data_IF_360888136720
#
_entry.id   IF_360888136720
#
_cell.length_a   1.000
_cell.length_b   1.000
_cell.length_c   1.000
_cell.angle_alpha   90.00
_cell.angle_beta   90.00
_cell.angle_gamma   90.00
#
_symmetry.space_group_name_H-M   'P 1'
#
loop_
_entity.id
_entity.type
_entity.pdbx_description
1 polymer ?
#
# COMPACT_ATOMS: atom_id res chain seq x y z
N UNK A 1 19.06 12.64 7.69
CA UNK A 1 17.76 13.82 8.25
C UNK A 1 17.64 13.00 9.46
N UNK A 2 17.80 13.81 10.73
CA UNK A 2 17.71 13.10 11.92
C UNK A 2 16.51 14.06 12.40
N UNK A 3 15.83 15.20 12.31
CA UNK A 3 14.57 16.23 12.75
C UNK A 3 14.01 16.44 11.49
N UNK A 4 12.81 16.91 11.91
CA UNK A 4 11.69 17.36 11.27
C UNK A 4 10.84 18.72 12.14
N UNK A 5 10.42 19.32 10.76
CA UNK A 5 9.22 20.81 11.27
C UNK A 5 8.12 19.51 11.75
N UNK A 6 7.47 19.63 12.61
CA UNK A 6 5.93 18.85 13.10
C UNK A 6 5.63 19.91 13.12
N UNK A 7 4.06 20.48 13.07
CA UNK A 7 3.20 21.44 13.64
C UNK A 7 2.34 20.80 14.81
N UNK A 8 2.40 20.92 16.16
CA UNK A 8 1.30 20.89 17.05
C UNK A 8 0.25 21.96 17.61
N UNK A 9 -1.03 21.51 16.82
CA UNK A 9 -2.40 22.33 16.63
C UNK A 9 -3.41 21.61 17.50
N UNK A 10 -4.20 22.01 16.85
CA UNK A 10 -5.83 22.02 17.51
C UNK A 10 -6.20 22.72 18.97
N UNK A 11 -7.37 22.63 18.93
CA UNK A 11 -8.24 23.60 19.68
C UNK A 11 -7.81 22.62 21.45
N UNK A 12 -7.99 21.65 21.42
CA UNK A 12 -7.20 21.22 22.66
C UNK A 12 -5.32 21.10 23.05
N UNK A 13 -4.67 22.04 22.18
CA UNK A 13 -3.27 22.58 22.98
C UNK A 13 -2.98 24.32 23.02
N UNK A 14 -2.47 23.42 24.24
CA UNK A 14 -2.42 25.38 25.12
C UNK A 14 -1.64 26.18 24.61
N UNK A 15 -0.18 25.84 23.99
CA UNK A 15 0.37 26.66 22.66
C UNK A 15 0.74 26.23 21.84
N UNK A 16 0.13 26.64 20.63
CA UNK A 16 -0.14 25.90 18.71
C UNK A 16 1.18 26.21 18.57
N UNK A 17 2.14 25.50 17.97
CA UNK A 17 3.41 26.20 17.19
C UNK A 17 4.28 25.00 16.48
N UNK A 18 5.12 25.08 15.10
CA UNK A 18 6.06 24.43 14.91
C UNK A 18 6.98 23.83 15.93
N UNK A 19 7.29 22.90 15.78
CA UNK A 19 8.54 22.45 16.16
C UNK A 19 9.75 21.71 15.57
N UNK A 20 10.53 21.91 15.34
CA UNK A 20 12.18 21.36 15.11
C UNK A 20 12.42 19.84 16.08
N UNK A 21 11.62 18.73 15.45
CA UNK A 21 11.69 17.76 16.37
C UNK A 21 12.55 16.33 16.44
N UNK A 22 12.91 15.89 16.76
CA UNK A 22 13.96 14.77 16.34
C UNK A 22 12.81 13.57 15.73
N UNK A 23 13.55 12.89 15.08
CA UNK A 23 12.90 11.53 14.49
C UNK A 23 13.11 10.32 15.45
N UNK A 24 11.47 10.15 16.42
CA UNK A 24 11.38 9.02 17.27
C UNK A 24 11.10 9.99 19.04
N UNK A 25 10.82 10.92 18.55
CA UNK A 25 10.48 11.79 19.71
C UNK A 25 9.04 11.27 19.91
N UNK A 26 8.55 11.07 21.18
CA UNK A 26 7.15 10.75 21.10
C UNK A 26 6.32 12.08 20.81
N UNK A 27 4.88 11.68 20.44
CA UNK A 27 3.76 13.24 20.66
C UNK A 27 3.62 13.68 22.10
N UNK A 28 3.94 12.81 22.70
CA UNK A 28 3.30 13.05 24.17
C UNK A 28 4.38 14.23 24.70
N UNK A 29 5.54 14.14 24.66
CA UNK A 29 6.65 14.87 24.83
C UNK A 29 6.34 16.23 24.15
N UNK A 30 6.00 16.09 22.75
CA UNK A 30 5.96 17.31 21.68
C UNK A 30 4.64 18.12 22.07
N UNK A 31 3.30 17.53 23.08
CA UNK A 31 2.62 17.94 23.27
C UNK A 31 2.46 18.20 24.91
N UNK A 32 3.70 18.06 25.54
CA UNK A 32 3.87 18.35 26.86
C UNK A 32 4.38 19.57 26.87
N UNK A 33 5.47 19.67 25.84
CA UNK A 33 6.37 21.11 25.43
C UNK A 33 5.63 21.95 24.79
N UNK A 34 4.31 22.35 24.48
CA UNK A 34 3.01 22.91 23.72
C UNK A 34 2.19 23.42 25.47
N UNK A 35 2.81 23.35 26.39
CA UNK A 35 1.49 23.21 27.44
C UNK A 35 0.70 21.87 27.74
N UNK A 36 0.65 20.94 26.91
CA UNK A 36 -0.11 19.90 27.63
C UNK A 36 -1.33 19.79 26.51
N UNK A 37 -2.05 18.93 26.56
CA UNK A 37 -3.77 18.67 26.26
C UNK A 37 -4.56 18.96 27.02
N UNK A 38 -5.36 19.83 26.79
CA UNK A 38 -6.62 19.71 27.72
C UNK A 38 -7.59 18.39 27.76
N UNK A 39 -8.37 18.58 28.86
CA UNK A 39 -8.84 17.69 29.09
C UNK A 39 -10.68 17.09 28.06
N UNK A 40 -10.69 18.35 27.22
CA UNK A 40 -11.44 18.54 26.19
C UNK A 40 -11.26 17.82 24.55
N UNK A 41 -10.02 17.06 25.17
CA UNK A 41 -9.32 16.30 23.79
C UNK A 41 -10.11 15.21 23.50
N UNK A 42 -10.88 15.15 22.61
CA UNK A 42 -11.85 14.08 22.13
C UNK A 42 -10.90 12.83 20.95
N UNK A 43 -9.72 13.61 19.98
CA UNK A 43 -9.16 13.17 19.32
C UNK A 43 -7.55 13.52 18.97
N UNK A 44 -6.65 12.39 18.94
CA UNK A 44 -5.48 13.01 18.43
C UNK A 44 -5.24 12.32 17.00
N UNK A 45 -4.76 12.85 16.26
CA UNK A 45 -4.32 12.85 14.92
C UNK A 45 -3.16 13.32 14.75
N UNK A 46 -1.73 12.15 14.15
CA UNK A 46 -1.03 12.37 13.33
C UNK A 46 -0.71 12.81 11.90
N UNK A 47 -0.36 13.81 11.29
CA UNK A 47 -0.60 14.35 10.25
C UNK A 47 -1.34 16.21 10.38
N UNK A 48 -2.53 16.29 9.43
CA UNK A 48 -3.41 17.25 8.93
C UNK A 48 -4.88 16.60 9.28
N UNK A 49 -5.92 17.53 9.01
CA UNK A 49 -7.17 16.94 9.77
C UNK A 49 -8.00 16.27 8.95
N UNK A 50 -7.58 16.32 7.68
CA UNK A 50 -8.16 15.40 6.47
C UNK A 50 -7.65 14.13 6.28
N UNK A 51 -6.19 14.16 6.51
CA UNK A 51 -5.16 13.02 5.73
C UNK A 51 -4.65 12.50 7.32
N UNK A 52 -5.14 13.22 8.37
CA UNK A 52 -4.10 12.78 10.07
C UNK A 52 -5.12 11.17 10.16
N UNK A 53 -3.97 10.56 10.51
CA UNK A 53 -4.55 8.86 11.20
C UNK A 53 -4.59 9.23 12.48
N UNK A 54 -5.71 8.46 13.44
CA UNK A 54 -5.87 8.36 14.71
C UNK A 54 -4.35 8.12 15.49
N UNK A 55 -3.96 8.57 16.61
CA UNK A 55 -2.98 7.99 17.45
C UNK A 55 -3.59 7.15 18.27
N UNK A 56 -2.69 5.89 18.09
CA UNK A 56 -3.22 4.55 19.35
C UNK A 56 -3.13 5.53 20.32
N UNK A 57 -2.16 5.72 20.94
CA UNK A 57 -1.55 6.24 22.03
C UNK A 57 -1.00 7.73 21.94
N UNK A 58 -0.26 8.76 22.81
CA UNK A 58 0.46 9.61 22.90
C UNK A 58 2.01 9.34 23.27
N UNK A 59 1.94 8.52 23.18
CA UNK A 59 3.62 7.57 23.19
C UNK A 59 3.96 6.96 21.67
N UNK A 60 3.25 7.07 20.85
CA UNK A 60 3.61 7.25 19.12
C UNK A 60 5.15 7.77 18.97
N UNK A 61 5.65 7.39 18.29
CA UNK A 61 6.91 8.06 18.03
C UNK A 61 6.77 8.70 16.72
N UNK A 62 6.94 10.45 16.41
CA UNK A 62 7.48 10.92 15.28
C UNK A 62 8.68 10.55 14.43
N UNK A 63 7.89 10.11 13.14
CA UNK A 63 8.49 9.76 12.11
C UNK A 63 8.47 10.01 10.67
N UNK A 64 9.33 9.95 9.97
CA UNK A 64 9.84 10.97 8.46
C UNK A 64 8.64 11.78 7.91
N UNK A 65 7.53 10.68 8.23
CA UNK A 65 6.19 11.20 7.31
C UNK A 65 5.22 12.01 8.46
N UNK A 66 5.53 12.63 9.54
CA UNK A 66 4.71 13.11 10.91
C UNK A 66 4.98 14.27 10.34
N UNK A 67 4.22 15.10 9.87
CA UNK A 67 4.27 16.34 9.45
C UNK A 67 3.30 17.45 10.81
N UNK A 68 2.64 16.67 11.19
CA UNK A 68 1.54 17.62 12.25
C UNK A 68 1.09 16.22 13.30
N UNK A 69 0.68 17.36 14.44
CA UNK A 69 0.47 16.64 15.63
C UNK A 69 -1.49 17.26 15.75
N UNK A 70 -2.08 16.68 15.80
CA UNK A 70 -3.48 17.54 16.32
C UNK A 70 -3.96 17.23 17.31
N UNK A 71 -4.63 17.60 18.61
CA UNK A 71 -5.49 17.22 19.79
C UNK A 71 -6.61 18.06 19.54
N UNK A 72 -8.13 17.94 19.03
CA UNK A 72 -8.77 18.58 18.52
C UNK A 72 -10.06 17.67 19.61
N UNK A 73 -10.77 19.25 19.60
CA UNK A 73 -11.96 18.97 20.70
C UNK A 73 -13.50 18.56 19.98
N UNK A 74 -14.30 18.30 20.61
CA UNK A 74 -15.56 17.36 20.09
C UNK A 74 -16.25 19.05 18.95
N UNK A 75 -15.74 20.29 19.46
CA UNK A 75 -16.23 20.96 18.41
C UNK A 75 -15.72 21.44 16.89
N UNK A 76 -14.31 20.93 16.98
CA UNK A 76 -13.78 21.06 15.92
C UNK A 76 -14.26 19.50 15.23
N UNK A 77 -14.54 18.57 15.49
CA UNK A 77 -14.85 17.37 15.14
C UNK A 77 -16.18 17.49 14.44
N UNK A 78 -16.88 18.09 14.65
CA UNK A 78 -18.38 18.22 14.62
C UNK A 78 -19.42 17.24 15.29
N UNK A 79 -20.72 17.22 14.95
CA UNK A 79 -21.61 16.28 15.39
C UNK A 79 -21.27 14.86 14.78
N UNK A 80 -21.16 14.18 15.54
CA UNK A 80 -20.76 12.47 15.25
C UNK A 80 -21.94 11.93 14.57
N UNK A 81 -22.42 12.47 13.59
CA UNK A 81 -23.67 11.51 13.43
C UNK A 81 -23.64 10.48 12.40
N UNK A 82 -24.06 9.28 12.69
CA UNK A 82 -23.99 8.13 12.19
C UNK A 82 -24.08 7.96 10.53
N UNK A 83 -23.39 7.58 9.59
CA UNK A 83 -23.21 7.33 8.27
C UNK A 83 -25.00 6.88 7.94
N UNK A 84 -25.67 7.82 6.92
CA UNK A 84 -26.83 8.01 6.67
C UNK A 84 -26.07 7.09 4.85
N UNK A 85 -27.50 6.90 4.63
CA UNK A 85 -27.81 6.13 2.89
C UNK A 85 -27.44 7.42 2.02
N UNK A 86 -26.83 7.31 1.17
CA UNK A 86 -26.67 7.82 -0.17
C UNK A 86 -28.02 8.29 -1.20
N UNK A 87 -28.15 9.45 -1.31
CA UNK A 87 -29.08 10.63 -1.31
C UNK A 87 -28.92 11.18 -3.11
N UNK A 88 -27.30 10.55 -3.72
CA UNK A 88 -26.94 10.86 -4.87
C UNK A 88 -27.05 11.92 -5.66
N UNK A 89 -26.63 12.88 -4.08
CA UNK A 89 -26.26 14.30 -4.35
C UNK A 89 -25.73 15.16 -5.30
N UNK A 90 -24.64 14.57 -5.95
CA UNK A 90 -23.69 14.50 -6.70
C UNK A 90 -22.12 15.44 -6.03
N UNK A 91 -22.17 15.98 -5.11
CA UNK A 91 -21.67 16.51 -4.38
C UNK A 91 -19.83 16.01 -4.34
N UNK A 92 -19.93 14.73 -3.66
CA UNK A 92 -18.58 14.08 -4.12
C UNK A 92 -17.64 13.92 -4.51
N UNK A 93 -18.55 14.15 -6.22
CA UNK A 93 -17.44 14.85 -7.46
C UNK A 93 -16.94 15.65 -8.15
N UNK A 94 -18.25 16.41 -7.35
CA UNK A 94 -17.65 18.36 -7.95
C UNK A 94 -16.65 18.56 -6.65
N UNK A 95 -16.58 17.94 -5.60
CA UNK A 95 -15.41 18.33 -4.83
C UNK A 95 -14.35 17.38 -4.67
N UNK A 96 -14.42 16.52 -6.09
CA UNK A 96 -12.78 15.86 -6.28
C UNK A 96 -11.98 16.29 -6.82
N UNK A 97 -10.84 17.08 -6.20
CA UNK A 97 -9.86 17.61 -7.40
C UNK A 97 -9.25 16.88 -8.50
N UNK A 98 -9.52 15.78 -8.32
CA UNK A 98 -9.01 14.50 -9.04
C UNK A 98 -9.94 13.96 -10.16
N UNK A 99 -10.94 14.71 -10.45
CA UNK A 99 -12.25 14.38 -11.33
C UNK A 99 -13.13 12.56 -11.38
N UNK A 100 -12.93 12.24 -9.81
CA UNK A 100 -13.10 10.36 -9.64
C UNK A 100 -14.54 10.42 -9.15
N UNK A 101 -15.00 9.28 -9.30
CA UNK A 101 -16.66 9.04 -9.51
C UNK A 101 -16.59 8.04 -7.65
N UNK A 102 -16.47 9.02 -7.17
CA UNK A 102 -16.21 8.54 -5.42
C UNK A 102 -17.10 7.41 -5.08
N UNK A 103 -18.59 7.64 -4.75
CA UNK A 103 -19.75 6.76 -4.83
C UNK A 103 -19.22 5.25 -5.37
N UNK A 104 -19.17 5.66 -7.40
CA UNK A 104 -19.45 4.46 -7.54
C UNK A 104 -17.87 3.33 -7.27
N UNK A 105 -17.03 3.94 -6.43
CA UNK A 105 -15.76 3.12 -5.88
C UNK A 105 -16.16 2.99 -4.88
N UNK A 106 -16.87 3.42 -3.74
CA UNK A 106 -16.90 3.14 -2.46
C UNK A 106 -18.03 1.71 -2.70
N UNK A 107 -18.77 1.94 -4.00
CA UNK A 107 -19.93 0.38 -4.10
C UNK A 107 -18.92 -0.42 -4.76
N UNK A 108 -18.26 -0.43 -5.28
CA UNK A 108 -17.25 -1.45 -6.00
C UNK A 108 -16.81 -1.68 -4.91
N UNK A 109 -15.81 -0.95 -4.09
CA UNK A 109 -15.30 -1.48 -2.77
C UNK A 109 -15.75 -2.62 -2.26
N UNK A 110 -17.29 -2.21 -1.74
CA UNK A 110 -18.10 -2.46 -0.61
C UNK A 110 -18.48 -3.81 -1.11
N UNK A 111 -18.42 -4.46 -2.72
CA UNK A 111 -18.74 -5.86 -3.48
C UNK A 111 -17.75 -6.38 -3.83
N UNK A 112 -16.21 -5.56 -3.13
CA UNK A 112 -15.27 -6.53 -3.89
C UNK A 112 -14.49 -6.45 -4.98
N UNK A 113 -15.50 -6.01 -6.01
CA UNK A 113 -15.14 -5.88 -7.52
C UNK A 113 -14.04 -4.95 -7.73
N UNK A 114 -12.53 -5.75 -7.43
CA UNK A 114 -11.36 -5.38 -7.97
C UNK A 114 -11.20 -4.95 -8.91
N UNK A 115 -11.47 -5.60 -10.45
CA UNK A 115 -11.80 -5.40 -11.65
C UNK A 115 -12.36 -4.07 -11.86
N UNK A 116 -13.43 -3.43 -11.14
CA UNK A 116 -14.40 -2.18 -11.43
C UNK A 116 -13.76 -1.37 -10.74
N UNK A 117 -12.95 -1.34 -9.39
CA UNK A 117 -12.57 -0.38 -8.76
C UNK A 117 -11.24 0.26 -9.81
N UNK A 118 -10.61 -0.99 -10.25
CA UNK A 118 -9.18 -0.58 -11.30
C UNK A 118 -10.19 0.03 -12.33
N UNK A 119 -10.81 -0.08 -12.69
CA UNK A 119 -11.07 0.41 -13.99
C UNK A 119 -11.69 1.95 -13.31
N UNK A 120 -12.45 2.43 -12.31
CA UNK A 120 -12.93 3.67 -11.86
C UNK A 120 -11.63 4.15 -11.63
N UNK A 121 -10.58 4.22 -11.83
CA UNK A 121 -9.04 4.31 -11.80
C UNK A 121 -8.98 5.09 -9.97
N UNK A 122 -9.19 3.88 -8.90
CA UNK A 122 -8.99 3.94 -7.50
C UNK A 122 -6.93 4.61 -7.33
N UNK A 123 -6.81 4.14 -8.18
CA UNK A 123 -4.84 4.74 -7.61
C UNK A 123 -5.03 5.89 -7.61
N UNK A 124 -5.49 6.69 -8.25
CA UNK A 124 -5.28 8.39 -8.79
C UNK A 124 -5.82 8.71 -7.87
N UNK A 125 -6.11 8.22 -7.02
CA UNK A 125 -7.25 8.70 -6.04
C UNK A 125 -5.88 8.90 -4.80
N UNK A 126 -5.52 10.71 -4.84
CA UNK A 126 -4.85 11.28 -3.39
C UNK A 126 -5.25 10.87 -2.19
N UNK A 127 -5.98 10.32 -1.93
CA UNK A 127 -6.75 10.61 -0.58
C UNK A 127 -7.26 11.82 0.39
N UNK A 128 -7.01 13.10 -0.35
CA UNK A 128 -7.30 14.46 0.34
C UNK A 128 -8.89 14.14 0.99
N UNK A 129 -9.59 13.01 0.79
CA UNK A 129 -10.97 13.38 1.59
C UNK A 129 -12.10 14.06 1.63
N UNK A 130 -11.53 15.28 0.74
CA UNK A 130 -12.57 16.25 0.29
C UNK A 130 -14.08 15.33 -0.22
N UNK A 131 -14.25 14.51 -0.73
CA UNK A 131 -15.45 13.66 -1.32
C UNK A 131 -16.51 13.31 0.44
N UNK A 132 -15.16 13.01 1.25
CA UNK A 132 -16.36 12.55 2.41
C UNK A 132 -16.57 13.44 3.27
N UNK A 133 -15.39 14.44 3.54
CA UNK A 133 -16.18 16.42 4.05
C UNK A 133 -17.48 16.29 3.52
N UNK A 134 -17.68 16.69 1.80
CA UNK A 134 -18.80 17.42 1.48
C UNK A 134 -19.78 16.51 1.52
N UNK A 135 -20.05 15.26 1.62
CA UNK A 135 -20.76 14.08 1.88
C UNK A 135 -21.99 14.79 2.42
N UNK A 136 -23.36 15.27 2.77
CA UNK A 136 -24.55 15.29 3.41
C UNK A 136 -24.73 14.25 4.48
N UNK A 137 -24.58 12.58 3.41
CA UNK A 137 -25.11 11.26 4.41
C UNK A 137 -23.72 11.54 5.22
N UNK A 138 -22.49 11.68 5.15
CA UNK A 138 -21.27 10.95 5.86
C UNK A 138 -20.82 10.01 5.84
N UNK A 139 -20.76 9.72 4.53
CA UNK A 139 -20.43 7.93 3.88
C UNK A 139 -18.78 8.39 4.17
N UNK A 140 -17.99 7.24 4.65
CA UNK A 140 -16.60 7.19 5.02
C UNK A 140 -15.76 6.44 3.52
N UNK A 141 -16.01 7.15 2.52
CA UNK A 141 -15.68 7.15 1.25
C UNK A 141 -14.20 6.25 1.28
N UNK A 142 -13.49 7.45 1.87
CA UNK A 142 -11.91 7.22 2.81
C UNK A 142 -11.45 6.00 3.03
N UNK A 143 -12.22 5.67 4.27
CA UNK A 143 -11.89 4.25 4.64
C UNK A 143 -12.28 3.20 3.38
N UNK A 144 -13.19 3.23 2.62
CA UNK A 144 -13.27 2.14 1.60
C UNK A 144 -12.45 2.03 0.73
N UNK A 145 -11.84 3.05 0.59
CA UNK A 145 -10.81 3.58 -0.90
C UNK A 145 -9.55 3.26 0.24
N UNK A 146 -8.76 3.29 1.00
CA UNK A 146 -7.85 2.84 1.52
C UNK A 146 -8.07 1.41 1.81
N UNK A 147 -9.15 0.90 2.53
CA UNK A 147 -9.37 -0.54 2.49
C UNK A 147 -8.98 -1.06 1.13
N UNK A 148 -9.67 -0.81 -0.07
CA UNK A 148 -9.96 -1.09 -1.55
C UNK A 148 -7.99 -1.35 -2.15
N UNK A 149 -7.30 0.08 -1.40
CA UNK A 149 -6.16 0.22 -2.14
C UNK A 149 -5.16 -1.28 -1.23
N UNK A 150 -5.34 -1.24 0.55
CA UNK A 150 -4.96 -2.42 0.64
C UNK A 150 -5.07 -3.72 -0.17
N UNK A 151 -5.94 -4.14 -0.20
CA UNK A 151 -6.33 -5.48 -1.13
C UNK A 151 -5.96 -5.50 -2.03
N UNK A 152 -6.16 -4.23 -3.51
CA UNK A 152 -5.38 -4.17 -4.69
C UNK A 152 -3.75 -4.57 -4.96
N UNK A 153 -3.11 -3.58 -3.26
CA UNK A 153 -1.70 -3.57 -3.18
C UNK A 153 -1.19 -5.42 -2.84
N UNK A 154 -2.59 -6.16 -2.18
CA UNK A 154 -1.73 -7.21 -1.84
C UNK A 154 -1.93 -8.59 -2.52
N UNK A 155 -3.25 -8.36 -3.31
CA UNK A 155 -3.28 -9.05 -4.78
C UNK A 155 -2.13 -8.66 -6.00
N UNK A 156 -1.60 -7.50 -5.91
CA UNK A 156 -0.70 -7.58 -6.85
C UNK A 156 0.94 -8.23 -6.30
N UNK A 157 0.98 -7.48 -4.46
CA UNK A 157 1.91 -8.36 -4.04
C UNK A 157 2.13 -9.96 -4.29
N UNK A 158 1.01 -10.68 -4.32
CA UNK A 158 0.74 -12.18 -4.66
C UNK A 158 1.70 -12.02 -6.20
N UNK A 159 0.57 -11.56 -7.05
CA UNK A 159 1.17 -11.68 -8.46
C UNK A 159 2.73 -11.88 -8.95
N UNK A 160 3.36 -10.97 -8.35
CA UNK A 160 4.52 -10.59 -8.60
C UNK A 160 5.46 -11.84 -8.11
N UNK A 161 4.86 -12.44 -6.79
CA UNK A 161 5.73 -13.58 -5.80
C UNK A 161 5.75 -15.03 -6.77
N UNK A 162 3.97 -14.88 -7.32
CA UNK A 162 3.58 -16.02 -8.00
C UNK A 162 4.78 -15.81 -9.62
N UNK A 163 4.74 -14.59 -10.26
CA UNK A 163 5.39 -14.81 -11.68
C UNK A 163 6.93 -15.00 -10.89
N UNK A 164 7.66 -14.21 -9.94
CA UNK A 164 9.09 -14.55 -9.70
C UNK A 164 9.45 -16.06 -9.22
N UNK A 165 8.28 -16.93 -8.50
CA UNK A 165 8.74 -18.38 -8.34
C UNK A 165 8.89 -18.84 -10.04
N UNK A 166 7.44 -18.58 -10.90
CA UNK A 166 7.71 -19.24 -12.19
C UNK A 166 9.03 -19.26 -12.81
N UNK A 167 9.36 -17.82 -12.85
CA UNK A 167 10.61 -18.12 -13.60
C UNK A 167 12.09 -18.13 -12.84
N UNK A 168 11.56 -18.68 -11.77
CA UNK A 168 12.76 -19.69 -11.18
C UNK A 168 12.90 -21.10 -11.15
N UNK A 169 11.71 -21.46 -11.63
CA UNK A 169 11.29 -22.96 -12.20
C UNK A 169 11.34 -22.92 -13.35
N UNK A 170 11.17 -22.15 -14.22
CA UNK A 170 11.56 -22.31 -15.94
C UNK A 170 12.82 -22.18 -16.22
N UNK A 171 13.61 -21.08 -15.15
CA UNK A 171 15.34 -21.28 -15.68
C UNK A 171 15.51 -22.45 -14.83
N UNK A 172 15.01 -23.24 -14.27
CA UNK A 172 15.57 -24.75 -13.17
C UNK A 172 15.22 -25.94 -14.23
N UNK A 173 14.37 -25.30 -14.94
CA UNK A 173 13.69 -26.82 -16.32
C UNK A 173 15.29 -26.59 -17.03
N UNK A 174 15.16 -25.23 -17.63
CA UNK A 174 16.05 -24.84 -18.26
C UNK A 174 17.51 -25.42 -18.49
N UNK A 175 17.66 -25.71 -17.34
CA UNK A 175 19.08 -25.88 -16.78
C UNK A 175 19.31 -27.33 -16.66
N UNK A 176 18.03 -27.99 -16.44
CA UNK A 176 17.91 -29.79 -16.59
C UNK A 176 17.88 -30.07 -17.78
N UNK A 177 17.32 -29.68 -18.40
CA UNK A 177 17.28 -29.28 -20.06
C UNK A 177 18.13 -29.65 -20.99
N UNK A 178 19.45 -28.69 -20.47
CA UNK A 178 20.81 -28.74 -21.19
C UNK A 178 22.11 -29.53 -20.29
N UNK A 179 21.76 -30.15 -19.30
CA UNK A 179 22.19 -31.08 -19.17
C UNK A 179 22.18 -32.34 -19.20
N UNK A 180 20.58 -32.50 -19.96
CA UNK A 180 20.12 -33.63 -20.24
C UNK A 180 20.68 -33.79 -21.84
N UNK A 181 20.60 -32.81 -22.84
CA UNK A 181 21.29 -32.69 -23.87
C UNK A 181 22.59 -33.40 -24.29
N UNK A 182 23.45 -32.49 -23.15
CA UNK A 182 24.71 -32.88 -23.33
C UNK A 182 25.20 -34.22 -22.61
N UNK A 183 24.14 -34.63 -21.87
CA UNK A 183 24.38 -36.29 -21.96
C UNK A 183 24.22 -36.82 -22.61
N UNK A 184 22.62 -36.40 -23.19
CA UNK A 184 22.56 -37.20 -24.67
C UNK A 184 23.34 -37.77 -25.80
N UNK A 185 23.90 -36.50 -25.84
CA UNK A 185 25.31 -35.81 -27.11
C UNK A 185 26.04 -36.71 -27.05
N UNK A 186 26.80 -36.62 -25.72
CA UNK A 186 27.70 -37.53 -25.33
C UNK A 186 27.67 -38.85 -25.39
N UNK A 187 26.71 -39.57 -24.95
CA UNK A 187 26.22 -40.83 -25.22
C UNK A 187 26.03 -41.18 -26.50
N UNK A 188 25.89 -40.72 -27.47
CA UNK A 188 25.25 -40.75 -29.13
C UNK A 188 26.96 -41.01 -29.22
N UNK A 189 27.98 -39.87 -29.05
CA UNK A 189 28.97 -39.31 -29.50
C UNK A 189 29.96 -41.16 -28.94
N UNK A 190 29.92 -41.50 -28.09
CA UNK A 190 30.40 -42.78 -27.19
C UNK A 190 29.59 -44.12 -27.84
N UNK A 191 28.23 -43.68 -28.41
CA UNK A 191 27.86 -44.88 -29.31
C UNK A 191 28.38 -45.19 -30.34
N UNK A 192 28.62 -44.34 -31.49
CA UNK A 192 29.28 -44.16 -32.16
C UNK A 192 30.51 -44.36 -32.83
N UNK A 193 31.44 -43.89 -31.53
CA UNK A 193 32.77 -44.25 -31.45
C UNK A 193 32.77 -45.36 -31.12
N UNK A 194 31.65 -46.14 -30.64
CA UNK A 194 31.84 -47.93 -30.49
C UNK A 194 31.70 -48.59 -31.57
N UNK A 195 30.81 -48.15 -32.35
CA UNK A 195 30.38 -48.47 -33.74
C UNK A 195 31.31 -48.52 -34.61
N UNK A 196 31.90 -47.73 -35.01
CA UNK A 196 32.80 -47.10 -35.46
C UNK A 196 34.46 -47.96 -35.51
N UNK A 197 34.50 -48.39 -34.09
CA UNK A 197 35.88 -49.01 -33.56
C UNK A 197 35.34 -50.60 -33.96
N UNK A 198 33.95 -50.99 -33.97
CA UNK A 198 33.72 -52.58 -34.11
C UNK A 198 33.62 -53.01 -35.67
N UNK A 199 33.05 -51.99 -36.72
CA UNK A 199 33.68 -51.80 -38.08
C UNK A 199 35.24 -51.92 -38.39
N UNK A 200 35.97 -51.22 -37.93
CA UNK A 200 36.78 -51.21 -37.89
C UNK A 200 38.14 -52.50 -37.51
N UNK A 201 37.48 -53.55 -36.79
CA UNK A 201 37.96 -54.72 -36.05
C UNK A 201 37.57 -55.67 -36.71
N UNK A 202 36.39 -55.55 -38.13
CA UNK A 202 35.61 -56.08 -38.75
C UNK A 202 36.39 -56.31 -40.64
N UNK A 203 37.38 -55.36 -40.75
CA UNK A 203 38.00 -55.35 -41.96
C UNK A 203 39.09 -55.92 -41.55
N UNK A 204 39.80 -56.13 -40.42
CA UNK A 204 41.20 -56.85 -40.07
C UNK A 204 41.41 -57.96 -39.95
N UNK A 205 39.90 -59.07 -40.09
CA UNK A 205 40.08 -60.52 -40.01
C UNK A 205 40.08 -61.25 -41.15
N UNK A 206 40.08 -60.74 -41.93
CA UNK A 206 39.58 -60.94 -43.43
C UNK A 206 41.68 -61.20 -44.54
N UNK A 207 42.63 -61.39 -43.67
CA UNK A 207 44.06 -61.54 -44.97
C UNK A 207 44.38 -62.70 -44.16
#
# INVERSE_FOLDING_TARGET
LISRIVTVSGGAVAEPRNLEAPIGALAADLLAYCGGVDTDCTRLLMGGPMMGQPLPCAETPVVKGTNGILALTAAELGEQRSPEPCIRCGRCVEACPMGLLPVEMANSARQEDWPGIQALKLNDCMACGSCAYACPSRIPLLQYFAFARSQLAEQRRQESKAQHIRQLMEQRQARFAREERVKAEAAAQRRAAKQSRAVATADDDDD
#
